data_IF_749689494606
#
_entry.id   IF_749689494606
#
_cell.length_a   1.000
_cell.length_b   1.000
_cell.length_c   1.000
_cell.angle_alpha   90.00
_cell.angle_beta   90.00
_cell.angle_gamma   90.00
#
_symmetry.space_group_name_H-M   'P 1'
#
loop_
_entity.id
_entity.type
_entity.pdbx_description
1 polymer ?
#
# COMPACT_ATOMS: atom_id res chain seq x y z
N UNK A 1 6.18 -11.08 -5.04
CA UNK A 1 4.75 -11.95 -4.57
C UNK A 1 5.74 -14.00 -4.46
N UNK A 2 4.89 -14.20 -3.30
CA UNK A 2 5.59 -15.79 -3.33
C UNK A 2 4.88 -16.76 -4.40
N UNK A 3 5.54 -17.78 -4.10
CA UNK A 3 5.03 -18.71 -5.48
C UNK A 3 3.66 -19.54 -5.51
N UNK A 4 3.32 -19.53 -4.23
CA UNK A 4 1.86 -20.34 -3.60
C UNK A 4 1.30 -19.02 -4.14
N UNK A 5 0.62 -17.77 -3.81
CA UNK A 5 0.33 -16.34 -4.28
C UNK A 5 0.09 -16.63 -5.52
N UNK A 6 1.11 -16.57 -6.67
CA UNK A 6 1.23 -16.54 -8.06
C UNK A 6 0.13 -17.80 -8.51
N UNK A 7 0.76 -19.34 -7.81
CA UNK A 7 -0.11 -20.01 -8.13
C UNK A 7 -1.70 -20.23 -7.75
N UNK A 8 -2.12 -19.67 -6.48
CA UNK A 8 -3.38 -19.00 -6.12
C UNK A 8 -3.86 -18.12 -7.10
N UNK A 9 -3.21 -17.25 -7.10
CA UNK A 9 -4.25 -15.62 -8.44
C UNK A 9 -4.01 -16.35 -9.84
N UNK A 10 -3.34 -17.69 -10.25
CA UNK A 10 -3.46 -17.64 -11.60
C UNK A 10 -5.13 -18.81 -11.46
N UNK A 11 -5.23 -19.90 -10.51
CA UNK A 11 -5.81 -20.86 -10.69
C UNK A 11 -7.16 -19.89 -10.23
N UNK A 12 -7.34 -19.27 -9.61
CA UNK A 12 -8.70 -18.36 -9.61
C UNK A 12 -9.57 -17.60 -11.07
N UNK A 13 -8.32 -17.00 -11.57
CA UNK A 13 -8.16 -16.43 -12.68
C UNK A 13 -8.57 -17.58 -14.16
N UNK A 14 -8.36 -18.71 -13.85
CA UNK A 14 -8.69 -19.83 -14.15
C UNK A 14 -9.94 -20.64 -14.46
N UNK A 15 -10.59 -20.40 -13.11
CA UNK A 15 -11.80 -20.54 -12.51
C UNK A 15 -12.77 -19.77 -12.72
N UNK A 16 -12.61 -18.41 -13.02
CA UNK A 16 -13.34 -17.23 -13.13
C UNK A 16 -13.45 -17.69 -14.65
N UNK A 17 -12.13 -17.73 -15.22
CA UNK A 17 -12.88 -18.00 -17.05
C UNK A 17 -13.66 -19.25 -17.39
N UNK A 18 -13.36 -20.60 -16.74
CA UNK A 18 -14.53 -21.26 -16.76
C UNK A 18 -15.70 -21.05 -16.58
N UNK A 19 -15.84 -20.31 -15.78
CA UNK A 19 -17.41 -19.74 -15.59
C UNK A 19 -17.45 -18.56 -16.38
N UNK A 20 -17.27 -18.27 -17.56
CA UNK A 20 -17.39 -17.16 -18.18
C UNK A 20 -17.50 -16.03 -17.27
N UNK A 21 -16.73 -15.53 -16.12
CA UNK A 21 -16.48 -14.60 -15.61
C UNK A 21 -15.84 -13.14 -16.44
N UNK A 22 -16.34 -11.97 -16.52
CA UNK A 22 -15.10 -11.13 -16.35
C UNK A 22 -13.95 -11.08 -16.24
N UNK A 23 -12.41 -11.25 -17.10
CA UNK A 23 -11.25 -10.95 -16.48
C UNK A 23 -11.06 -9.53 -16.76
N UNK A 24 -11.69 -8.33 -16.20
CA UNK A 24 -11.65 -7.40 -16.22
C UNK A 24 -10.29 -7.12 -15.03
N UNK A 25 -8.93 -6.92 -15.62
CA UNK A 25 -7.90 -6.52 -14.39
C UNK A 25 -6.39 -5.88 -15.34
N UNK A 26 -6.51 -4.74 -15.08
CA UNK A 26 -5.06 -4.06 -15.58
C UNK A 26 -3.91 -4.61 -15.52
N UNK A 27 -3.85 -5.49 -14.67
CA UNK A 27 -2.42 -6.15 -14.55
C UNK A 27 -2.16 -7.12 -15.09
N UNK A 28 -3.54 -7.94 -15.65
CA UNK A 28 -3.53 -9.45 -16.35
C UNK A 28 -3.28 -8.74 -17.39
N UNK A 29 -2.53 -10.04 -18.20
CA UNK A 29 -2.89 -10.17 -19.91
C UNK A 29 -2.42 -11.71 -20.08
N UNK A 30 -3.61 -12.02 -20.56
CA UNK A 30 -3.87 -13.27 -21.23
C UNK A 30 -3.07 -13.58 -22.34
N UNK A 31 -2.62 -14.91 -22.35
CA UNK A 31 -2.08 -15.17 -24.17
C UNK A 31 -1.81 -16.91 -24.15
N UNK A 32 -2.74 -17.48 -25.18
CA UNK A 32 -2.78 -18.57 -26.05
C UNK A 32 -1.41 -18.91 -26.41
N UNK A 33 -0.55 -18.67 -26.67
CA UNK A 33 1.14 -18.92 -26.71
C UNK A 33 1.72 -18.14 -27.38
N UNK A 34 3.22 -18.42 -26.98
CA UNK A 34 4.12 -17.65 -26.91
C UNK A 34 4.11 -16.18 -27.85
N UNK A 35 4.23 -15.03 -27.93
CA UNK A 35 4.45 -13.92 -28.45
C UNK A 35 5.22 -14.08 -29.87
N UNK A 36 5.43 -14.38 -30.35
CA UNK A 36 6.24 -15.04 -31.99
C UNK A 36 7.17 -13.22 -32.19
N UNK A 37 6.24 -12.70 -31.88
CA UNK A 37 7.05 -11.08 -32.27
C UNK A 37 7.82 -10.50 -31.04
N UNK A 38 8.76 -10.63 -30.69
CA UNK A 38 9.17 -10.57 -29.94
C UNK A 38 10.03 -9.12 -29.34
N UNK A 39 9.55 -7.88 -30.40
CA UNK A 39 10.03 -6.52 -30.13
C UNK A 39 8.44 -5.87 -29.63
N UNK A 40 7.32 -6.70 -30.25
CA UNK A 40 5.89 -6.48 -29.64
C UNK A 40 5.44 -6.83 -28.33
N UNK A 41 6.09 -8.27 -28.12
CA UNK A 41 6.22 -8.33 -27.17
C UNK A 41 6.66 -7.58 -25.97
N UNK A 42 8.11 -7.07 -26.03
CA UNK A 42 8.81 -6.15 -25.08
C UNK A 42 8.02 -4.93 -25.41
N UNK A 43 7.66 -4.67 -26.13
CA UNK A 43 7.00 -3.10 -26.29
C UNK A 43 5.55 -3.14 -25.44
N UNK A 44 5.24 -4.38 -25.31
CA UNK A 44 3.78 -4.53 -24.59
C UNK A 44 4.31 -4.96 -23.09
N UNK A 45 4.95 -5.61 -22.74
CA UNK A 45 5.67 -5.17 -21.62
C UNK A 45 6.40 -4.22 -21.10
N UNK A 46 6.81 -3.21 -21.92
CA UNK A 46 7.39 -2.24 -21.38
C UNK A 46 5.98 -1.09 -21.09
N UNK A 47 5.49 -1.39 -21.48
CA UNK A 47 3.88 -0.28 -21.50
C UNK A 47 3.25 -0.34 -20.42
N UNK A 48 2.76 -2.10 -20.26
CA UNK A 48 2.26 -2.39 -18.94
C UNK A 48 2.81 -2.16 -18.18
N UNK A 49 3.96 -2.20 -18.06
CA UNK A 49 5.28 -1.76 -16.83
C UNK A 49 5.23 -0.30 -16.65
N UNK A 50 4.99 0.27 -17.52
CA UNK A 50 5.13 1.54 -17.54
C UNK A 50 4.18 2.30 -16.85
N UNK A 51 2.95 1.50 -17.26
CA UNK A 51 1.30 1.91 -16.75
C UNK A 51 1.05 1.46 -15.49
N UNK A 52 1.59 0.47 -15.30
CA UNK A 52 1.21 -0.54 -13.63
C UNK A 52 2.32 0.51 -12.94
N UNK A 53 3.09 1.07 -12.72
CA UNK A 53 4.29 2.31 -11.84
C UNK A 53 3.85 1.56 -10.68
N UNK A 54 5.06 0.79 -10.26
CA UNK A 54 5.84 -0.06 -9.18
C UNK A 54 4.52 -1.28 -8.83
N UNK A 55 3.30 -1.91 -9.47
CA UNK A 55 2.62 -2.50 -9.23
C UNK A 55 2.84 -3.94 -9.67
N UNK A 56 3.00 -4.78 -9.51
CA UNK A 56 3.42 -6.36 -10.42
C UNK A 56 2.47 -6.50 -11.53
N UNK A 57 2.99 -6.47 -12.36
CA UNK A 57 1.91 -7.07 -13.73
C UNK A 57 2.26 -8.69 -13.86
N UNK A 58 1.21 -9.55 -14.29
CA UNK A 58 0.93 -10.73 -14.74
C UNK A 58 0.88 -10.54 -15.81
N UNK A 59 1.62 -11.98 -16.91
CA UNK A 59 1.18 -12.70 -18.11
C UNK A 59 1.14 -14.36 -18.00
N UNK A 60 0.19 -14.48 -18.63
CA UNK A 60 -0.37 -15.86 -18.27
C UNK A 60 -0.27 -16.49 -19.90
N UNK A 61 0.72 -17.39 -19.88
CA UNK A 61 0.81 -18.20 -21.30
C UNK A 61 0.18 -19.33 -21.04
N UNK A 62 -0.78 -19.89 -21.97
CA UNK A 62 -1.55 -21.29 -22.30
C UNK A 62 -2.64 -20.84 -21.98
N UNK A 63 -3.81 -19.20 -21.99
CA UNK A 63 -4.93 -19.50 -21.44
C UNK A 63 -5.11 -18.51 -22.76
N UNK A 64 -6.75 -18.82 -23.06
CA UNK A 64 -7.38 -18.15 -24.24
C UNK A 64 -8.34 -17.41 -23.87
N UNK A 65 -8.98 -16.52 -24.20
CA UNK A 65 -10.04 -15.90 -23.42
C UNK A 65 -11.37 -16.65 -23.67
N UNK A 66 -11.80 -17.41 -25.15
CA UNK A 66 -12.79 -17.53 -25.65
C UNK A 66 -12.57 -19.19 -25.73
N UNK A 67 -11.60 -19.94 -25.64
CA UNK A 67 -11.44 -21.89 -25.88
C UNK A 67 -10.87 -22.51 -24.04
N UNK A 68 -10.54 -20.94 -23.23
CA UNK A 68 -10.14 -21.38 -21.91
C UNK A 68 -8.60 -22.19 -22.03
N UNK A 69 -8.08 -22.78 -21.00
CA UNK A 69 -7.04 -23.24 -20.65
C UNK A 69 -6.73 -23.82 -21.60
N UNK A 70 -5.76 -23.69 -22.83
CA UNK A 70 -4.93 -24.39 -24.26
C UNK A 70 -3.61 -25.04 -23.88
N UNK A 71 -2.31 -24.55 -22.98
CA UNK A 71 -1.20 -25.06 -22.44
C UNK A 71 -0.15 -24.38 -23.51
N UNK A 72 0.73 -24.53 -22.23
CA UNK A 72 2.35 -23.73 -23.03
C UNK A 72 3.95 -24.58 -22.18
N UNK A 73 4.60 -24.55 -23.08
CA UNK A 73 5.75 -25.55 -23.09
C UNK A 73 6.66 -24.53 -22.12
N UNK A 74 7.30 -24.74 -20.98
CA UNK A 74 8.23 -23.89 -19.83
C UNK A 74 9.48 -23.58 -20.77
N UNK A 75 10.15 -24.84 -21.79
CA UNK A 75 11.33 -24.49 -22.06
C UNK A 75 11.61 -23.36 -22.97
N UNK A 76 10.44 -23.33 -23.96
CA UNK A 76 10.65 -21.94 -24.69
C UNK A 76 10.66 -20.91 -24.11
N UNK A 77 10.69 -20.55 -22.63
CA UNK A 77 10.95 -19.12 -21.72
C UNK A 77 11.94 -18.77 -21.99
N UNK A 78 13.15 -19.50 -21.32
CA UNK A 78 14.79 -18.91 -21.22
C UNK A 78 15.09 -18.50 -22.63
N UNK A 79 14.66 -18.90 -23.62
CA UNK A 79 15.19 -18.90 -25.30
C UNK A 79 14.46 -17.51 -25.62
N UNK A 80 12.90 -17.41 -25.32
CA UNK A 80 12.24 -16.30 -25.72
C UNK A 80 12.39 -14.80 -24.75
N UNK A 81 12.76 -15.04 -22.97
CA UNK A 81 13.10 -14.12 -22.61
C UNK A 81 14.02 -13.22 -22.67
N UNK A 82 14.75 -14.17 -23.47
CA UNK A 82 16.77 -13.51 -23.71
C UNK A 82 16.40 -12.74 -24.78
N UNK A 83 15.52 -13.19 -25.93
CA UNK A 83 14.98 -12.11 -27.23
C UNK A 83 14.62 -10.69 -26.68
N UNK A 84 13.25 -11.16 -25.99
CA UNK A 84 12.63 -10.00 -25.32
C UNK A 84 13.80 -8.91 -24.40
N UNK A 85 14.10 -9.48 -23.90
CA UNK A 85 14.72 -8.58 -23.04
C UNK A 85 16.52 -7.56 -23.79
N UNK A 86 16.99 -8.39 -25.13
CA UNK A 86 17.58 -7.42 -25.50
C UNK A 86 16.84 -6.43 -26.57
N UNK A 87 15.46 -6.23 -26.15
CA UNK A 87 14.63 -5.01 -26.60
C UNK A 87 15.29 -3.73 -26.44
N UNK A 88 14.76 -4.14 -24.69
CA UNK A 88 14.88 -2.73 -23.47
C UNK A 88 16.09 -2.49 -24.04
N UNK A 89 16.55 -0.78 -23.68
CA UNK A 89 17.51 0.07 -23.67
C UNK A 89 18.44 -0.70 -22.53
N UNK A 90 19.74 -0.50 -22.60
CA UNK A 90 20.78 -0.67 -21.60
C UNK A 90 20.72 -1.96 -20.85
N UNK A 91 19.54 -3.10 -21.33
CA UNK A 91 19.35 -4.19 -20.80
C UNK A 91 18.57 -4.36 -19.57
N UNK A 92 17.88 -3.17 -19.40
CA UNK A 92 16.68 -2.74 -18.52
C UNK A 92 15.57 -3.08 -18.24
N UNK A 93 15.62 -4.65 -18.67
CA UNK A 93 14.19 -5.41 -18.90
C UNK A 93 13.48 -4.98 -17.41
N UNK A 94 11.96 -5.41 -17.12
CA UNK A 94 11.39 -5.46 -16.22
C UNK A 94 12.19 -6.85 -15.12
N UNK A 95 12.30 -7.12 -13.93
CA UNK A 95 12.37 -8.23 -13.87
C UNK A 95 11.59 -9.18 -13.34
N UNK A 96 12.24 -10.86 -14.09
CA UNK A 96 11.22 -11.44 -14.40
C UNK A 96 10.98 -12.93 -13.42
N UNK A 97 9.90 -13.14 -12.53
CA UNK A 97 9.36 -14.64 -11.88
C UNK A 97 8.88 -15.08 -12.54
N UNK A 98 8.68 -16.93 -12.68
CA UNK A 98 8.19 -17.13 -13.71
C UNK A 98 7.69 -18.61 -13.10
N UNK A 99 6.43 -19.22 -12.87
CA UNK A 99 6.19 -20.23 -12.40
C UNK A 99 5.50 -21.18 -13.76
N UNK A 100 5.92 -22.08 -13.81
CA UNK A 100 4.73 -23.31 -14.07
C UNK A 100 3.37 -24.15 -13.74
N UNK A 101 2.41 -23.89 -14.10
CA UNK A 101 1.46 -24.36 -12.40
C UNK A 101 0.50 -25.75 -13.84
N UNK A 102 0.52 -26.87 -13.24
CA UNK A 102 -0.06 -28.16 -14.02
C UNK A 102 -1.51 -27.65 -13.84
N UNK A 103 -2.22 -27.66 -14.87
CA UNK A 103 -3.91 -27.96 -15.07
C UNK A 103 -4.61 -28.60 -15.62
N UNK A 104 -5.04 -29.77 -15.22
CA UNK A 104 -5.85 -30.54 -16.26
C UNK A 104 -5.15 -31.10 -17.20
N UNK A 105 -4.15 -31.60 -16.94
CA UNK A 105 -2.61 -32.58 -17.88
C UNK A 105 -2.36 -31.62 -18.48
N UNK A 106 -2.71 -30.35 -19.16
CA UNK A 106 -1.74 -28.95 -19.49
C UNK A 106 -1.00 -28.15 -18.67
N UNK A 107 -0.02 -27.52 -18.86
CA UNK A 107 0.82 -26.42 -18.30
C UNK A 107 0.39 -25.04 -18.69
N UNK A 108 -0.06 -24.51 -17.41
CA UNK A 108 0.15 -22.76 -17.65
C UNK A 108 1.53 -22.53 -17.17
N UNK A 109 1.70 -20.88 -17.51
CA UNK A 109 2.92 -20.55 -17.23
C UNK A 109 2.95 -19.24 -17.09
N UNK A 110 3.20 -18.60 -15.62
CA UNK A 110 2.91 -17.50 -15.06
C UNK A 110 4.09 -16.80 -15.62
N UNK A 111 3.97 -14.95 -15.92
CA UNK A 111 5.25 -14.67 -15.65
C UNK A 111 5.25 -13.30 -15.18
N UNK A 112 5.85 -12.97 -14.03
CA UNK A 112 5.00 -12.01 -13.10
C UNK A 112 6.37 -11.30 -13.41
N UNK A 113 6.17 -9.73 -13.65
CA UNK A 113 6.98 -8.54 -13.86
C UNK A 113 7.03 -7.58 -12.74
N UNK A 114 8.34 -7.28 -11.99
CA UNK A 114 8.38 -6.29 -11.03
C UNK A 114 9.02 -4.81 -12.33
N UNK A 115 7.78 -4.07 -11.27
CA UNK A 115 7.54 -2.48 -12.14
C UNK A 115 8.19 -1.48 -11.36
N UNK A 116 8.76 -1.76 -10.62
CA UNK A 116 9.37 -0.28 -9.72
C UNK A 116 10.82 0.18 -10.16
N UNK A 117 11.38 -0.95 -11.06
CA UNK A 117 12.46 0.28 -12.26
C UNK A 117 11.93 0.86 -13.33
N UNK A 118 10.78 1.14 -13.25
CA UNK A 118 9.85 2.23 -14.08
C UNK A 118 10.98 3.53 -14.43
N UNK A 119 11.14 4.11 -15.62
CA UNK A 119 10.61 4.12 -16.85
C UNK A 119 11.31 2.92 -17.34
N UNK A 120 10.51 2.28 -18.49
CA UNK A 120 11.28 1.25 -19.32
C UNK A 120 11.23 1.78 -20.83
N UNK A 121 12.63 1.75 -21.38
CA UNK A 121 12.83 2.09 -22.50
C UNK A 121 13.10 0.67 -23.41
N UNK A 122 12.36 1.12 -24.71
CA UNK A 122 13.00 0.10 -25.57
C UNK A 122 13.40 1.04 -27.03
N UNK A 123 14.13 -0.09 -27.79
CA UNK A 123 15.04 0.41 -28.85
C UNK A 123 13.73 -0.01 -29.64
N UNK A 124 14.09 0.81 -30.43
CA UNK A 124 13.27 0.72 -32.04
C UNK A 124 14.03 -0.09 -33.30
N UNK A 125 14.07 -0.74 -33.73
CA UNK A 125 14.27 -1.40 -34.87
C UNK A 125 15.35 -0.62 -35.94
N UNK A 126 15.99 -0.96 -36.15
CA UNK A 126 16.93 0.18 -37.42
C UNK A 126 15.63 -0.07 -38.79
N UNK A 127 15.20 -0.75 -38.63
CA UNK A 127 13.87 -1.14 -40.10
C UNK A 127 13.01 -0.11 -39.95
N UNK A 128 12.39 0.17 -38.84
CA UNK A 128 11.98 1.26 -39.01
C UNK A 128 11.88 2.62 -39.31
N UNK A 129 11.07 3.32 -39.85
CA UNK A 129 11.30 4.58 -40.75
C UNK A 129 11.78 5.51 -39.81
N UNK A 130 12.45 6.49 -39.83
CA UNK A 130 12.49 7.59 -39.20
C UNK A 130 13.67 7.77 -38.32
N UNK A 131 14.05 8.75 -37.52
CA UNK A 131 15.46 9.11 -36.61
C UNK A 131 14.96 8.51 -35.31
N UNK A 132 13.70 8.42 -34.66
CA UNK A 132 13.44 8.09 -33.87
C UNK A 132 14.01 6.82 -32.67
N UNK A 133 14.77 6.46 -32.41
CA UNK A 133 15.42 5.25 -31.83
C UNK A 133 14.91 4.24 -30.39
N UNK A 134 14.45 5.18 -30.00
CA UNK A 134 13.92 4.59 -28.48
C UNK A 134 12.36 5.52 -28.44
N UNK A 135 12.00 4.47 -27.92
CA UNK A 135 10.58 4.88 -27.27
C UNK A 135 10.02 4.56 -25.96
N UNK A 136 9.41 5.16 -24.97
CA UNK A 136 8.94 4.85 -24.18
C UNK A 136 7.30 4.43 -23.95
N UNK A 137 7.21 3.31 -23.92
CA UNK A 137 5.64 2.82 -24.54
C UNK A 137 4.97 2.87 -22.91
N UNK A 138 3.50 2.99 -23.41
CA UNK A 138 2.49 3.31 -22.28
C UNK A 138 1.16 2.10 -22.48
N UNK A 139 0.67 1.64 -21.73
CA UNK A 139 -0.35 1.52 -22.25
C UNK A 139 -1.92 2.15 -21.49
N UNK A 140 -2.45 1.88 -22.51
CA UNK A 140 -3.78 2.72 -22.41
C UNK A 140 -5.24 2.14 -22.77
N UNK A 141 -6.03 1.34 -21.75
CA UNK A 141 -6.59 0.18 -21.90
C UNK A 141 -6.14 -0.61 -22.20
N UNK A 142 -6.53 -1.42 -23.54
CA UNK A 142 -6.17 -2.63 -24.58
C UNK A 142 -4.88 -2.29 -25.11
N UNK A 143 -4.54 -0.83 -25.08
CA UNK A 143 -4.13 -0.39 -26.44
C UNK A 143 -2.28 -0.13 -25.59
N UNK A 144 -1.54 -0.09 -26.90
CA UNK A 144 0.04 0.07 -26.49
C UNK A 144 0.04 1.22 -27.66
N UNK A 145 0.80 2.94 -26.79
CA UNK A 145 1.22 3.97 -27.20
C UNK A 145 2.26 4.31 -27.16
N UNK A 146 3.01 5.42 -27.80
CA UNK A 146 4.16 6.12 -26.55
C UNK A 146 3.43 7.15 -25.33
N UNK A 147 4.25 7.23 -24.84
CA UNK A 147 4.20 8.14 -23.55
C UNK A 147 4.17 9.17 -23.44
N UNK A 148 3.28 9.96 -23.24
CA UNK A 148 2.81 11.72 -23.47
C UNK A 148 3.39 11.99 -22.55
N UNK A 149 3.57 13.95 -22.12
CA UNK A 149 4.46 14.10 -21.42
C UNK A 149 3.96 13.76 -20.23
N UNK A 150 2.54 13.71 -19.99
CA UNK A 150 1.81 13.39 -18.82
C UNK A 150 1.78 11.78 -18.19
N UNK A 151 2.56 10.86 -18.88
CA UNK A 151 2.17 9.71 -18.95
C UNK A 151 4.22 9.99 -18.03
N UNK A 152 4.84 10.67 -18.49
CA UNK A 152 6.33 10.98 -18.08
C UNK A 152 6.40 11.35 -16.68
N UNK A 153 5.37 12.75 -16.57
CA UNK A 153 5.36 12.96 -15.34
C UNK A 153 4.75 11.93 -14.23
N UNK A 154 3.79 11.57 -14.74
CA UNK A 154 3.46 10.15 -13.76
C UNK A 154 4.53 9.23 -13.39
N UNK A 155 5.46 8.99 -13.50
CA UNK A 155 6.77 8.37 -13.86
C UNK A 155 7.55 8.61 -13.12
N UNK A 156 7.34 10.31 -12.79
CA UNK A 156 8.46 11.28 -12.22
C UNK A 156 7.79 11.48 -10.40
N UNK A 157 6.19 11.37 -10.88
CA UNK A 157 5.73 11.53 -9.54
C UNK A 157 5.83 10.62 -8.15
N UNK A 158 6.69 10.47 -6.94
CA UNK A 158 6.63 9.51 -6.34
C UNK A 158 5.60 8.46 -6.23
N UNK A 159 5.00 7.58 -6.02
CA UNK A 159 3.94 6.82 -5.48
C UNK A 159 3.96 6.51 -4.31
N UNK A 160 3.71 7.78 -3.33
CA UNK A 160 3.49 7.32 -2.25
C UNK A 160 2.67 6.32 -1.92
N UNK A 161 2.89 4.96 -1.14
CA UNK A 161 2.21 4.44 -0.74
C UNK A 161 1.49 4.53 0.13
N UNK A 162 0.68 4.90 1.04
CA UNK A 162 0.35 5.42 1.68
C UNK A 162 1.02 4.54 3.32
N UNK A 163 0.95 4.90 4.42
CA UNK A 163 1.19 3.64 5.67
C UNK A 163 -0.27 3.29 5.77
N UNK A 164 -0.76 1.87 5.96
CA UNK A 164 -1.37 1.15 6.75
C UNK A 164 -1.47 1.51 7.67
N UNK A 165 -1.95 1.68 8.97
CA UNK A 165 -2.50 1.92 10.87
C UNK A 165 -3.86 0.73 10.64
N UNK A 166 -3.68 -0.17 11.51
CA UNK A 166 -4.37 -1.23 12.17
C UNK A 166 -4.50 -0.34 13.77
N UNK A 167 -5.66 -0.52 14.18
CA UNK A 167 -6.29 -0.70 15.71
C UNK A 167 -5.80 -1.55 16.44
N UNK A 168 -5.07 -2.36 17.26
CA UNK A 168 -5.25 -2.94 17.95
C UNK A 168 -5.84 -3.42 18.96
N UNK A 169 -6.44 -1.90 20.23
CA UNK A 169 -6.94 -2.09 21.21
C UNK A 169 -7.00 -0.44 21.42
N UNK A 170 -8.10 0.29 22.52
CA UNK A 170 -7.44 1.52 22.88
C UNK A 170 -9.57 1.75 23.96
N UNK A 171 -8.73 2.59 24.67
CA UNK A 171 -9.81 3.36 25.66
C UNK A 171 -10.44 4.53 26.12
N UNK A 172 -11.02 4.82 26.32
CA UNK A 172 -11.25 6.27 26.51
C UNK A 172 -11.46 6.10 28.66
N UNK A 173 -10.50 7.17 28.86
CA UNK A 173 -10.47 6.93 30.68
C UNK A 173 -10.78 8.98 31.05
N UNK A 174 -12.03 8.48 31.61
CA UNK A 174 -12.79 9.97 32.64
C UNK A 174 -12.14 9.84 33.70
N UNK A 175 -11.49 11.12 34.09
CA UNK A 175 -11.10 11.06 35.58
C UNK A 175 -11.10 12.69 36.04
N UNK A 176 -11.92 12.88 37.51
CA UNK A 176 -12.04 14.04 37.89
C UNK A 176 -10.51 14.66 37.58
N UNK A 177 -10.27 16.18 37.24
CA UNK A 177 -9.09 17.25 36.74
C UNK A 177 -8.63 17.26 38.27
N UNK A 178 -7.53 17.12 38.68
CA UNK A 178 -6.95 17.86 39.93
C UNK A 178 -6.47 19.18 39.26
N UNK A 179 -7.49 20.15 40.03
CA UNK A 179 -7.25 21.85 39.66
C UNK A 179 -5.74 22.26 39.53
N UNK A 180 -4.86 21.81 38.39
CA UNK A 180 -3.46 22.26 38.09
C UNK A 180 -3.18 23.81 37.89
N UNK A 181 -2.28 24.53 37.96
CA UNK A 181 -1.89 26.31 37.13
C UNK A 181 -2.08 26.00 35.52
N UNK A 182 -2.83 26.41 34.86
CA UNK A 182 -3.02 26.55 33.43
C UNK A 182 -4.25 25.23 32.42
N UNK A 183 -4.93 24.48 33.08
CA UNK A 183 -5.87 23.96 32.74
C UNK A 183 -7.35 24.23 32.94
N UNK A 184 -7.90 24.47 32.13
CA UNK A 184 -9.32 25.28 32.42
C UNK A 184 -10.31 23.61 32.26
N UNK A 185 -11.17 23.18 33.09
CA UNK A 185 -11.90 21.77 33.47
C UNK A 185 -12.01 20.89 34.96
N UNK A 186 -13.36 20.86 34.93
CA UNK A 186 -13.29 20.13 36.11
C UNK A 186 -13.22 18.05 36.05
N UNK A 187 -13.07 17.95 34.57
CA UNK A 187 -13.01 16.15 33.97
C UNK A 187 -12.09 16.50 33.21
N UNK A 188 -10.79 15.35 33.07
CA UNK A 188 -10.56 15.19 32.24
C UNK A 188 -10.32 13.45 31.16
N UNK A 189 -10.43 14.03 30.25
CA UNK A 189 -10.85 12.76 29.11
C UNK A 189 -9.65 12.06 28.46
N UNK A 190 -8.60 10.94 28.48
CA UNK A 190 -7.82 10.49 28.51
C UNK A 190 -8.44 8.79 26.98
N UNK A 191 -8.05 9.85 25.97
CA UNK A 191 -7.58 8.86 25.18
C UNK A 191 -6.08 7.68 24.92
N UNK A 192 -6.43 6.80 25.02
CA UNK A 192 -4.92 5.65 24.79
C UNK A 192 -5.81 4.28 23.43
N UNK A 193 -5.12 4.78 22.34
CA UNK A 193 -5.05 3.82 21.59
C UNK A 193 -3.57 3.10 20.99
N UNK A 194 -3.85 2.12 21.14
CA UNK A 194 -2.53 0.60 20.71
C UNK A 194 -3.03 0.55 19.15
N UNK A 195 -1.78 1.28 18.34
CA UNK A 195 -2.31 1.08 16.65
C UNK A 195 -0.67 0.26 16.56
N UNK A 196 -0.56 -0.46 15.35
CA UNK A 196 0.20 -1.20 14.45
C UNK A 196 0.14 -0.18 13.35
N UNK A 197 1.70 0.23 12.94
CA UNK A 197 2.11 0.93 11.63
C UNK A 197 2.41 -0.33 10.65
N UNK A 198 2.57 -0.52 9.62
CA UNK A 198 3.19 -0.83 8.42
C UNK A 198 3.19 0.35 7.36
N UNK A 199 4.32 0.96 6.91
CA UNK A 199 4.88 1.75 5.92
C UNK A 199 5.67 0.71 4.89
N UNK A 200 5.29 0.89 3.71
CA UNK A 200 5.80 0.69 2.29
C UNK A 200 6.55 1.43 1.74
N UNK A 201 7.11 2.49 2.42
CA UNK A 201 8.41 2.98 1.78
C UNK A 201 9.41 2.59 2.25
N UNK A 202 11.10 3.04 1.69
CA UNK A 202 12.23 2.72 2.51
C UNK A 202 12.74 4.13 2.94
N UNK A 203 11.48 5.25 2.93
CA UNK A 203 11.84 6.46 3.66
C UNK A 203 11.29 6.15 5.12
N UNK A 204 11.86 7.07 5.66
CA UNK A 204 11.15 7.38 7.22
C UNK A 204 9.70 8.18 7.30
N UNK A 205 8.68 7.28 7.57
CA UNK A 205 7.47 8.49 7.66
C UNK A 205 7.18 9.29 9.19
N UNK A 206 7.55 10.15 9.06
CA UNK A 206 7.02 11.05 10.12
C UNK A 206 5.88 11.50 9.84
N UNK A 207 4.81 11.19 10.98
CA UNK A 207 3.73 12.35 11.72
C UNK A 207 3.89 13.25 12.62
N UNK A 208 4.47 14.44 12.07
CA UNK A 208 4.02 15.61 12.89
C UNK A 208 2.40 15.59 13.68
N UNK A 209 2.77 16.12 15.15
CA UNK A 209 1.62 16.19 15.66
C UNK A 209 0.41 17.38 15.89
N UNK A 210 1.05 18.21 15.44
CA UNK A 210 0.60 19.63 14.99
C UNK A 210 -0.31 19.64 13.92
N UNK A 211 0.05 18.39 13.02
CA UNK A 211 -1.03 18.50 11.70
C UNK A 211 -1.59 17.18 11.83
N UNK A 212 -1.96 16.54 12.72
CA UNK A 212 -2.98 15.58 13.43
C UNK A 212 -4.28 16.19 14.44
N UNK A 213 -5.46 15.16 14.06
CA UNK A 213 -6.47 15.59 14.98
C UNK A 213 -7.22 14.61 15.38
N UNK A 214 -7.74 14.56 16.19
CA UNK A 214 -8.53 13.33 16.71
C UNK A 214 -9.77 13.90 17.38
N UNK A 215 -10.57 13.84 17.05
CA UNK A 215 -12.47 13.89 17.30
C UNK A 215 -13.08 12.48 17.89
N UNK A 216 -13.85 13.03 19.12
CA UNK A 216 -14.98 11.72 19.14
C UNK A 216 -15.75 12.78 19.48
N UNK A 217 -16.96 11.58 19.47
CA UNK A 217 -18.97 12.12 20.12
C UNK A 217 -19.16 11.10 21.17
N UNK A 218 -19.80 11.30 22.00
CA UNK A 218 -20.40 10.47 22.63
C UNK A 218 -21.60 10.54 22.70
N UNK A 219 -21.65 8.92 22.89
CA UNK A 219 -23.02 8.78 22.59
C UNK A 219 -24.66 9.92 23.33
N UNK A 220 -25.52 9.85 22.04
CA UNK A 220 -25.82 10.73 22.44
C UNK A 220 -26.48 12.51 22.32
N UNK A 221 -24.69 12.89 21.94
CA UNK A 221 -24.19 13.88 22.22
C UNK A 221 -23.64 14.33 20.59
N UNK A 222 -24.57 15.61 20.19
CA UNK A 222 -24.83 16.34 18.66
C UNK A 222 -23.34 16.35 18.20
N UNK A 223 -22.63 17.08 19.12
CA UNK A 223 -21.65 17.65 18.53
C UNK A 223 -19.79 16.93 18.92
N UNK A 224 -19.30 16.75 17.99
CA UNK A 224 -17.99 16.51 18.13
C UNK A 224 -16.75 17.23 18.66
N UNK A 225 -16.39 16.76 19.73
CA UNK A 225 -15.42 17.24 20.44
C UNK A 225 -14.25 16.97 20.16
N UNK A 226 -12.68 17.78 20.21
CA UNK A 226 -11.92 17.63 19.92
C UNK A 226 -10.65 17.42 20.65
N UNK A 227 -10.13 16.56 20.96
CA UNK A 227 -8.72 15.87 22.04
C UNK A 227 -7.72 17.00 21.30
N UNK A 228 -7.03 17.46 22.54
CA UNK A 228 -5.32 18.27 22.44
C UNK A 228 -4.35 17.24 23.03
N UNK A 229 -3.42 17.85 23.10
CA UNK A 229 -2.15 16.88 23.10
C UNK A 229 -2.07 15.43 22.56
N UNK A 230 -2.04 15.49 21.50
CA UNK A 230 -2.25 14.13 20.40
C UNK A 230 -0.42 13.81 20.62
N UNK A 231 -0.41 12.48 21.27
CA UNK A 231 1.33 12.18 21.11
C UNK A 231 1.00 10.61 20.67
N UNK A 232 2.04 10.38 19.69
CA UNK A 232 2.21 9.11 19.20
C UNK A 232 3.70 8.39 19.36
N UNK A 233 3.54 7.36 20.32
CA UNK A 233 4.74 7.06 21.07
C UNK A 233 5.33 5.45 21.02
N UNK A 234 6.41 5.05 20.82
CA UNK A 234 6.69 3.59 20.81
C UNK A 234 6.12 3.21 22.39
N UNK A 235 5.83 1.82 22.62
CA UNK A 235 5.64 0.92 23.89
C UNK A 235 7.06 1.10 24.18
N UNK A 236 7.39 1.28 25.57
CA UNK A 236 8.03 1.66 26.62
C UNK A 236 8.11 0.74 28.06
N UNK A 237 9.17 0.16 28.11
CA UNK A 237 9.12 -0.68 29.77
C UNK A 237 10.06 0.12 30.48
N UNK A 238 9.80 0.28 31.84
CA UNK A 238 10.56 0.53 33.09
C UNK A 238 11.03 -0.30 33.62
N UNK A 239 12.60 -0.72 33.40
CA UNK A 239 13.62 -1.02 34.32
C UNK A 239 13.39 -0.83 35.67
N UNK A 240 13.26 -1.00 36.84
CA UNK A 240 13.18 -0.87 38.08
C UNK A 240 14.66 -0.40 38.34
N UNK A 241 15.34 -1.87 38.00
CA UNK A 241 17.06 -1.94 38.51
C UNK A 241 17.83 -0.79 37.77
N UNK A 242 17.98 -0.27 36.35
CA UNK A 242 18.30 0.43 35.60
C UNK A 242 17.86 2.36 35.97
N UNK A 243 16.76 2.29 36.49
CA UNK A 243 16.09 3.47 36.49
C UNK A 243 15.79 4.28 35.31
N UNK A 244 15.28 3.44 34.02
CA UNK A 244 15.10 3.49 32.40
C UNK A 244 14.35 3.25 32.12
N UNK A 245 13.96 4.02 31.54
CA UNK A 245 12.49 3.82 30.51
C UNK A 245 13.51 3.50 29.25
N UNK A 246 12.88 2.22 28.32
CA UNK A 246 13.67 1.38 27.17
C UNK A 246 12.11 1.41 26.60
N UNK A 247 12.55 1.96 25.08
CA UNK A 247 12.02 1.76 24.21
C UNK A 247 12.09 0.02 23.73
N UNK A 248 10.80 -0.31 23.71
CA UNK A 248 10.27 -1.64 22.74
C UNK A 248 10.54 -1.84 21.30
N UNK A 249 10.13 -0.70 20.84
CA UNK A 249 10.19 -0.78 19.56
C UNK A 249 11.63 -0.34 18.84
N UNK A 250 11.94 -0.81 17.23
CA UNK A 250 13.42 -0.61 16.77
C UNK A 250 13.42 0.18 15.83
N UNK A 251 11.82 0.13 15.28
CA UNK A 251 11.12 0.90 14.26
C UNK A 251 10.44 2.03 14.08
N UNK A 252 10.19 2.19 15.59
CA UNK A 252 9.26 3.68 16.04
C UNK A 252 9.78 3.93 16.93
N UNK A 253 9.90 5.61 16.77
CA UNK A 253 10.57 6.46 17.98
C UNK A 253 10.02 7.37 17.98
N UNK A 254 10.36 8.45 18.53
CA UNK A 254 9.04 9.71 19.26
C UNK A 254 9.81 10.79 19.32
N UNK A 255 9.58 12.01 19.36
CA UNK A 255 10.22 12.94 20.24
C UNK A 255 9.15 13.60 20.80
N UNK A 256 9.12 14.96 21.06
CA UNK A 256 8.20 15.81 21.72
C UNK A 256 6.80 16.03 20.74
N UNK A 257 7.14 16.40 19.42
CA UNK A 257 6.55 17.48 18.42
C UNK A 257 6.20 16.08 17.27
N UNK A 258 6.42 14.83 17.12
CA UNK A 258 6.32 14.12 16.22
C UNK A 258 7.05 12.13 16.27
N UNK A 259 6.08 11.35 15.61
CA UNK A 259 6.74 9.77 15.64
C UNK A 259 7.10 9.77 14.17
N UNK A 260 8.29 9.01 14.25
CA UNK A 260 8.91 8.43 13.36
C UNK A 260 8.48 6.88 13.03
N UNK A 261 8.52 6.43 12.02
CA UNK A 261 8.11 5.07 11.50
C UNK A 261 8.68 4.40 9.91
N UNK A 262 10.17 3.75 10.65
CA UNK A 262 11.16 3.33 9.54
C UNK A 262 10.36 2.05 8.60
N UNK A 263 9.74 1.04 9.17
CA UNK A 263 9.24 0.22 8.58
C UNK A 263 7.77 -0.42 8.89
N UNK A 264 7.76 -1.40 10.09
CA UNK A 264 6.57 -1.46 11.08
C UNK A 264 6.95 -1.79 12.33
N UNK A 265 5.83 -1.37 12.81
CA UNK A 265 6.15 -1.19 14.34
C UNK A 265 4.65 -0.92 15.48
N UNK A 266 4.94 -0.90 16.55
CA UNK A 266 3.63 -0.69 17.85
C UNK A 266 3.72 0.87 18.17
N UNK A 267 3.23 1.42 18.41
CA UNK A 267 2.86 2.83 19.04
C UNK A 267 1.36 2.97 20.27
N UNK A 268 1.64 3.55 20.81
CA UNK A 268 0.24 4.46 21.31
C UNK A 268 0.10 5.56 20.43
N UNK A 269 -1.32 5.68 20.28
CA UNK A 269 -1.87 7.29 20.23
C UNK A 269 -2.50 7.82 21.35
N UNK A 270 -2.22 9.04 21.85
CA UNK A 270 -2.62 9.29 23.39
C UNK A 270 -2.83 10.66 22.92
N UNK A 271 -3.90 11.28 23.78
CA UNK A 271 -4.78 12.53 23.48
C UNK A 271 -5.42 12.74 24.93
N UNK A 272 -5.77 13.90 25.36
CA UNK A 272 -6.20 14.51 26.46
C UNK A 272 -7.51 15.85 25.60
N UNK A 273 -8.47 15.84 26.69
CA UNK A 273 -9.50 16.81 26.43
C UNK A 273 -10.39 16.93 27.99
N UNK A 274 -10.18 18.40 28.29
CA UNK A 274 -10.91 18.95 29.43
C UNK A 274 -11.92 19.61 29.14
N UNK A 275 -12.96 19.32 30.34
CA UNK A 275 -14.35 19.62 29.87
C UNK A 275 -14.58 19.94 31.49
N UNK A 276 -15.46 21.13 31.63
CA UNK A 276 -15.98 22.06 32.96
C UNK A 276 -17.66 21.41 32.95
N UNK A 277 -17.92 20.54 32.43
CA UNK A 277 -19.74 20.31 32.47
C UNK A 277 -19.25 18.90 32.99
N UNK A 278 -20.09 18.22 34.03
CA UNK A 278 -20.32 16.89 34.30
C UNK A 278 -20.83 16.17 33.00
N UNK A 279 -20.36 15.07 33.13
CA UNK A 279 -20.56 14.41 31.68
C UNK A 279 -21.90 13.33 32.21
N UNK A 280 -22.33 13.46 33.60
CA UNK A 280 -23.31 12.51 34.07
C UNK A 280 -23.07 11.05 34.69
N UNK A 281 -24.19 10.60 35.54
CA UNK A 281 -24.05 9.75 36.29
C UNK A 281 -24.75 8.77 35.27
N UNK A 282 -24.68 8.26 34.24
CA UNK A 282 -24.64 7.33 32.97
C UNK A 282 -23.48 7.43 31.99
N UNK A 283 -22.50 7.21 32.90
CA UNK A 283 -21.19 6.78 31.38
C UNK A 283 -21.90 6.54 30.33
N UNK A 284 -20.89 7.16 29.44
CA UNK A 284 -21.19 6.93 27.92
C UNK A 284 -20.86 5.32 27.41
N UNK A 285 -22.22 4.66 26.69
CA UNK A 285 -21.82 3.33 26.23
C UNK A 285 -20.85 3.17 25.69
N UNK A 286 -20.87 4.30 24.48
CA UNK A 286 -20.38 4.66 22.90
C UNK A 286 -19.77 5.46 23.00
N UNK A 287 -18.79 5.94 22.64
CA UNK A 287 -17.64 7.08 21.80
C UNK A 287 -17.09 6.73 21.01
N UNK A 288 -17.53 7.30 19.74
CA UNK A 288 -17.40 7.55 18.01
C UNK A 288 -15.82 7.91 18.13
N UNK A 289 -14.58 7.53 17.57
CA UNK A 289 -13.58 8.52 17.76
C UNK A 289 -12.85 8.21 15.88
N UNK A 290 -12.77 9.39 16.18
CA UNK A 290 -12.22 9.76 14.41
C UNK A 290 -10.38 10.42 14.84
N UNK A 291 -9.79 9.74 14.49
CA UNK A 291 -8.31 10.11 13.95
C UNK A 291 -8.12 9.88 13.02
N UNK A 292 -7.60 11.61 12.32
CA UNK A 292 -6.83 12.00 11.33
C UNK A 292 -5.40 12.43 11.46
N UNK A 293 -4.61 11.16 10.65
CA UNK A 293 -3.02 11.23 10.76
C UNK A 293 -2.35 11.74 9.65
N UNK A 294 -2.15 13.04 9.38
CA UNK A 294 -1.00 13.44 8.55
C UNK A 294 0.20 13.39 8.71
N UNK A 295 1.19 12.73 7.29
CA UNK A 295 2.10 12.52 7.19
C UNK A 295 2.93 14.06 7.03
N UNK A 296 4.37 13.82 6.71
CA UNK A 296 5.03 14.83 6.31
C UNK A 296 4.69 15.41 5.09
N UNK A 297 5.14 13.87 4.11
CA UNK A 297 5.07 14.02 2.55
C UNK A 297 3.81 13.61 1.82
N UNK A 298 2.62 13.90 2.54
CA UNK A 298 1.42 14.15 1.89
C UNK A 298 0.08 15.01 2.98
N UNK A 299 -0.42 15.66 2.07
CA UNK A 299 -1.35 16.82 2.77
C UNK A 299 -2.88 15.39 2.63
N UNK A 300 -3.14 14.30 2.38
CA UNK A 300 -3.90 13.67 2.70
C UNK A 300 -3.98 12.76 3.86
N UNK A 301 -5.11 12.86 4.96
CA UNK A 301 -4.94 12.70 5.96
C UNK A 301 -5.11 10.77 5.96
N UNK A 302 -4.83 9.76 6.36
CA UNK A 302 -4.87 8.78 6.94
C UNK A 302 -6.51 8.77 8.02
N UNK A 303 -7.39 8.13 8.10
CA UNK A 303 -8.80 8.24 8.54
C UNK A 303 -8.37 6.89 9.23
N UNK A 304 -8.66 7.14 10.83
CA UNK A 304 -9.18 5.68 11.72
C UNK A 304 -10.63 6.07 12.21
N UNK A 305 -11.42 5.12 12.11
CA UNK A 305 -12.28 4.85 13.09
C UNK A 305 -12.74 3.97 13.70
N UNK A 306 -12.93 4.14 15.43
CA UNK A 306 -13.26 3.07 16.20
C UNK A 306 -14.21 3.52 17.18
N UNK A 307 -14.93 2.55 17.65
CA UNK A 307 -15.83 3.05 18.83
C UNK A 307 -15.28 2.48 20.08
N UNK A 308 -15.15 3.15 21.32
CA UNK A 308 -14.54 2.29 22.42
C UNK A 308 -15.70 3.05 23.61
N UNK A 309 -15.53 2.04 24.43
CA UNK A 309 -16.60 2.29 25.44
C UNK A 309 -15.92 2.92 26.79
N UNK A 310 -16.45 3.94 27.45
CA UNK A 310 -15.87 4.65 28.78
C UNK A 310 -15.52 3.80 29.77
N UNK A 311 -14.03 4.01 30.18
CA UNK A 311 -13.63 3.37 31.52
C UNK A 311 -13.69 4.67 32.40
N UNK A 312 -14.74 4.28 33.62
CA UNK A 312 -14.72 5.44 34.93
C UNK A 312 -13.31 5.63 35.55
#
# INVERSE_FOLDING_TARGET
MKKQEIEFKVLNIIDRLEKGQPIEDNEIELKSEWPRDHFKAARRIAAHANSARGETIIWIIGIDEKKGVVGANFEELSNWYAKVRSRFDQMLAPNLVSLAIPYNGKTVVALVFETDRSPFVIRIPNSSPGPVTHEVPWREANSTRSARRSDLIKLLYPINKRPSLEILDGKIELQKSISNIGQNGSYQWNLSMKVYFVTYSNETVVFPFHRCKILFRAQGQPDEKKFSNIRIAPPTSYSSREFKEKTQSLTVNSTENEVLINTAGMGYITAEYFSSTDPGAKLFEEIEVKTLLKTHHSDDPILLEAVFTLVP
#
